data_IF_360457910771
#
_entry.id   IF_360457910771
#
_cell.length_a   1.000
_cell.length_b   1.000
_cell.length_c   1.000
_cell.angle_alpha   90.00
_cell.angle_beta   90.00
_cell.angle_gamma   90.00
#
_symmetry.space_group_name_H-M   'P 1'
#
loop_
_entity.id
_entity.type
_entity.pdbx_description
1 polymer ?
#
# COMPACT_ATOMS: atom_id res chain seq x y z
N UNK A 1 17.00 -32.47 -67.51
CA UNK A 1 18.31 -31.09 -67.42
C UNK A 1 17.86 -30.40 -68.45
N UNK A 2 18.22 -29.46 -68.12
CA UNK A 2 17.97 -28.21 -67.28
C UNK A 2 16.76 -27.65 -66.70
N UNK A 3 17.17 -27.08 -65.69
CA UNK A 3 17.45 -27.08 -63.61
C UNK A 3 17.19 -25.10 -64.23
N UNK A 4 16.48 -24.77 -63.28
CA UNK A 4 16.51 -23.16 -62.54
C UNK A 4 16.34 -22.01 -62.84
N UNK A 5 15.16 -21.60 -62.78
CA UNK A 5 15.39 -20.52 -61.75
C UNK A 5 14.34 -20.24 -60.45
N UNK A 6 14.77 -19.88 -59.40
CA UNK A 6 14.06 -19.77 -58.15
C UNK A 6 13.15 -18.01 -58.17
N UNK A 7 12.17 -17.98 -57.48
CA UNK A 7 11.83 -16.61 -57.09
C UNK A 7 10.57 -17.14 -56.03
N UNK A 8 11.60 -16.79 -54.33
CA UNK A 8 10.74 -16.65 -53.40
C UNK A 8 9.46 -15.46 -53.23
N UNK A 9 8.55 -15.51 -53.00
CA UNK A 9 7.97 -14.56 -53.01
C UNK A 9 7.61 -14.53 -51.32
N UNK A 10 8.59 -14.12 -50.17
CA UNK A 10 7.71 -13.59 -48.52
C UNK A 10 6.95 -12.73 -48.63
N UNK A 11 6.06 -12.76 -48.44
CA UNK A 11 4.45 -11.34 -48.01
C UNK A 11 4.75 -11.66 -46.33
N UNK A 12 5.82 -10.77 -46.35
CA UNK A 12 6.03 -10.39 -44.70
C UNK A 12 4.78 -9.21 -44.48
N UNK A 13 3.29 -8.95 -43.72
CA UNK A 13 2.61 -8.68 -43.16
C UNK A 13 2.91 -8.36 -41.83
N UNK A 14 3.39 -7.43 -41.75
CA UNK A 14 3.53 -7.08 -40.41
C UNK A 14 2.15 -5.79 -39.61
N UNK A 15 1.83 -7.06 -39.34
CA UNK A 15 0.35 -6.54 -38.41
C UNK A 15 0.84 -5.86 -36.79
N UNK A 16 0.71 -4.72 -36.73
CA UNK A 16 1.20 -3.98 -35.63
C UNK A 16 -0.03 -4.05 -35.01
N UNK A 17 -0.14 -4.53 -33.97
CA UNK A 17 -1.30 -5.01 -33.11
C UNK A 17 -0.60 -4.19 -31.47
N UNK A 18 -0.73 -2.98 -31.46
CA UNK A 18 -0.50 -2.61 -30.40
C UNK A 18 -1.47 -2.91 -28.87
N UNK A 19 -1.00 -3.85 -28.76
CA UNK A 19 -2.29 -4.37 -27.52
C UNK A 19 -1.54 -3.65 -26.21
N UNK A 20 -2.48 -2.00 -26.41
CA UNK A 20 -2.31 -1.55 -25.19
C UNK A 20 -3.25 -2.58 -23.57
N UNK A 21 -2.11 -2.63 -22.86
CA UNK A 21 -2.20 -3.41 -21.51
C UNK A 21 -3.42 -2.75 -20.91
N UNK A 22 -4.70 -3.12 -21.25
CA UNK A 22 -5.81 -2.34 -20.57
C UNK A 22 -5.73 -2.83 -18.70
N UNK A 23 -5.74 -1.69 -17.76
CA UNK A 23 -5.67 -2.07 -16.58
C UNK A 23 -6.95 -3.22 -16.43
N UNK A 24 -7.30 -4.06 -15.11
CA UNK A 24 -8.25 -4.72 -14.93
C UNK A 24 -9.29 -3.82 -14.06
N UNK A 25 -10.43 -3.50 -15.13
CA UNK A 25 -11.54 -2.67 -14.19
C UNK A 25 -11.56 -3.14 -12.85
N UNK A 26 -11.76 -2.38 -12.02
CA UNK A 26 -12.64 -3.33 -10.40
C UNK A 26 -13.78 -3.38 -10.66
N UNK A 27 -13.93 -4.51 -10.94
CA UNK A 27 -15.76 -5.27 -10.76
C UNK A 27 -16.11 -4.53 -9.30
N UNK A 28 -16.67 -3.56 -9.32
CA UNK A 28 -17.43 -3.19 -7.77
C UNK A 28 -18.46 -4.73 -7.67
N UNK A 29 -17.77 -4.68 -6.49
CA UNK A 29 -18.57 -5.57 -5.50
C UNK A 29 -19.77 -5.12 -5.01
N UNK A 30 -20.49 -5.29 -5.04
CA UNK A 30 -22.12 -4.92 -5.23
C UNK A 30 -22.02 -4.79 -3.85
N UNK A 31 -22.17 -3.76 -3.07
CA UNK A 31 -22.83 -3.42 -1.21
C UNK A 31 -24.07 -3.44 -1.19
N UNK A 32 -24.76 -4.77 -1.85
CA UNK A 32 -26.08 -4.96 -1.19
C UNK A 32 -25.85 -5.51 0.06
N UNK A 33 -26.89 -5.01 0.90
CA UNK A 33 -26.36 -5.46 2.48
C UNK A 33 -27.00 -6.79 2.43
N UNK A 34 -26.27 -7.85 2.34
CA UNK A 34 -27.19 -9.39 2.79
C UNK A 34 -27.71 -9.09 4.19
N UNK A 35 -28.87 -9.93 3.57
CA UNK A 35 -29.45 -10.09 4.69
C UNK A 35 -29.32 -10.68 5.69
N UNK A 36 -28.91 -10.46 7.14
CA UNK A 36 -28.20 -10.63 8.03
C UNK A 36 -28.99 -11.05 9.26
N UNK A 37 -30.78 -11.25 9.24
CA UNK A 37 -31.28 -11.53 10.14
C UNK A 37 -31.40 -12.92 10.67
N UNK A 38 -30.66 -13.76 10.15
CA UNK A 38 -30.54 -15.16 10.13
C UNK A 38 -29.17 -15.44 11.44
N UNK A 39 -28.85 -17.09 11.24
CA UNK A 39 -27.60 -17.66 11.85
C UNK A 39 -26.74 -17.60 10.25
N UNK A 40 -25.25 -16.98 11.17
CA UNK A 40 -24.19 -16.83 10.76
C UNK A 40 -23.56 -18.35 9.72
N UNK A 41 -23.47 -18.44 8.46
CA UNK A 41 -23.31 -19.94 8.21
C UNK A 41 -21.37 -20.40 8.63
N UNK A 42 -20.67 -19.51 9.21
CA UNK A 42 -19.77 -20.03 10.04
C UNK A 42 -19.39 -18.69 11.36
N UNK A 43 -18.50 -18.86 12.08
CA UNK A 43 -17.66 -18.15 13.27
C UNK A 43 -16.81 -17.02 12.46
N UNK A 44 -16.45 -15.74 13.31
CA UNK A 44 -15.70 -15.17 12.69
C UNK A 44 -14.28 -15.26 12.39
N UNK A 45 -13.34 -16.13 12.78
CA UNK A 45 -12.39 -17.41 12.95
C UNK A 45 -12.36 -17.89 11.55
N UNK A 46 -13.71 -18.54 11.16
CA UNK A 46 -13.30 -19.22 10.20
C UNK A 46 -13.02 -17.90 8.46
N UNK A 47 -13.98 -17.40 8.67
CA UNK A 47 -13.70 -16.57 7.50
C UNK A 47 -12.47 -15.34 7.98
N UNK A 48 -11.69 -15.13 9.28
CA UNK A 48 -10.52 -14.59 9.23
C UNK A 48 -9.01 -16.06 8.84
N UNK A 49 -9.54 -17.12 8.88
CA UNK A 49 -8.37 -18.23 8.57
C UNK A 49 -8.45 -18.63 6.88
N UNK A 50 -9.70 -18.16 6.30
CA UNK A 50 -10.05 -18.18 4.93
C UNK A 50 -9.09 -16.97 4.15
N UNK A 51 -9.84 -15.45 4.83
CA UNK A 51 -9.06 -14.58 3.96
C UNK A 51 -7.50 -14.83 4.50
N UNK A 52 -6.86 -15.28 5.38
CA UNK A 52 -5.49 -15.06 5.78
C UNK A 52 -4.78 -15.78 4.84
N UNK A 53 -5.31 -17.44 4.44
CA UNK A 53 -4.94 -18.42 3.20
C UNK A 53 -4.43 -17.78 2.00
N UNK A 54 -5.50 -16.82 1.52
CA UNK A 54 -5.72 -15.75 0.26
C UNK A 54 -4.50 -14.88 0.79
N UNK A 55 -4.47 -14.58 1.84
CA UNK A 55 -3.13 -13.01 1.94
C UNK A 55 -1.98 -14.00 1.61
N UNK A 56 -1.42 -15.32 2.05
CA UNK A 56 -0.50 -15.79 1.60
C UNK A 56 -0.13 -15.74 0.29
N UNK A 57 -1.02 -15.70 -0.87
CA UNK A 57 -1.12 -16.24 -2.24
C UNK A 57 -1.40 -14.86 -2.77
N UNK A 58 -1.43 -13.61 -2.26
CA UNK A 58 -1.86 -12.11 -2.40
C UNK A 58 -2.92 -11.88 -3.68
N UNK A 59 -3.89 -12.76 -2.84
CA UNK A 59 -5.61 -13.11 -3.94
C UNK A 59 -6.45 -12.19 -2.98
N UNK A 60 -6.01 -10.79 -3.17
CA UNK A 60 -6.48 -9.56 -2.68
C UNK A 60 -7.84 -9.22 -3.01
N UNK A 61 -8.54 -9.52 -4.05
CA UNK A 61 -9.89 -9.92 -4.33
C UNK A 61 -10.79 -10.77 -3.50
N UNK A 62 -10.26 -12.09 -3.15
CA UNK A 62 -10.52 -13.18 -2.16
C UNK A 62 -10.70 -12.66 -1.12
N UNK A 63 -9.40 -11.95 -0.54
CA UNK A 63 -9.81 -11.86 0.67
C UNK A 63 -10.54 -10.67 1.05
N UNK A 64 -10.63 -9.15 -0.04
CA UNK A 64 -12.39 -8.99 0.20
C UNK A 64 -13.03 -9.74 -0.01
N UNK A 65 -13.43 -10.11 -0.46
CA UNK A 65 -14.59 -10.96 -0.81
C UNK A 65 -15.24 -11.48 0.72
N UNK A 66 -14.03 -12.55 1.14
CA UNK A 66 -14.32 -12.95 2.54
C UNK A 66 -14.45 -12.20 3.65
N UNK A 67 -13.55 -11.24 3.79
CA UNK A 67 -13.82 -9.69 4.74
C UNK A 67 -14.94 -9.17 4.35
N UNK A 68 -15.40 -8.88 3.48
CA UNK A 68 -16.96 -8.41 3.22
C UNK A 68 -17.85 -8.99 3.49
N UNK A 69 -17.99 -10.13 3.66
CA UNK A 69 -18.58 -11.17 3.80
C UNK A 69 -19.34 -11.70 5.30
N UNK A 70 -18.09 -11.73 6.11
CA UNK A 70 -17.47 -12.18 7.44
C UNK A 70 -17.79 -10.86 8.17
N UNK A 71 -18.00 -9.59 7.39
CA UNK A 71 -18.30 -7.53 8.20
C UNK A 71 -19.33 -7.97 7.96
N UNK A 72 -20.52 -8.93 7.09
CA UNK A 72 -22.01 -8.09 7.05
C UNK A 72 -22.74 -9.34 8.41
N UNK A 73 -22.06 -9.83 9.16
CA UNK A 73 -22.43 -10.72 10.19
C UNK A 73 -21.54 -10.25 11.40
N UNK A 74 -20.65 -9.82 11.22
CA UNK A 74 -19.63 -8.97 12.55
C UNK A 74 -19.00 -8.01 12.39
N UNK A 75 -19.46 -7.13 12.10
CA UNK A 75 -19.54 -5.95 11.69
C UNK A 75 -18.05 -5.07 12.89
N UNK A 76 -18.36 -5.36 13.95
CA UNK A 76 -17.01 -5.06 14.97
C UNK A 76 -15.93 -5.79 15.28
N UNK A 77 -16.30 -7.01 14.27
CA UNK A 77 -14.30 -7.53 14.40
C UNK A 77 -12.98 -6.89 13.92
N UNK A 78 -12.07 -6.63 14.94
CA UNK A 78 -11.52 -5.82 14.53
C UNK A 78 -10.29 -6.57 13.63
N UNK A 79 -10.45 -8.24 13.36
CA UNK A 79 -9.54 -8.82 12.90
C UNK A 79 -9.89 -8.78 11.12
N UNK A 80 -11.26 -8.99 11.18
CA UNK A 80 -11.84 -8.92 10.00
C UNK A 80 -11.62 -7.45 9.30
N UNK A 81 -11.65 -6.43 10.23
CA UNK A 81 -11.48 -5.09 9.94
C UNK A 81 -10.15 -5.05 9.61
N UNK A 82 -9.18 -5.24 10.46
CA UNK A 82 -7.20 -5.29 10.00
C UNK A 82 -7.44 -6.21 8.63
N UNK A 83 -7.86 -7.40 8.11
CA UNK A 83 -7.60 -7.84 6.94
C UNK A 83 -8.35 -7.09 5.85
N UNK A 84 -9.19 -6.59 5.73
CA UNK A 84 -10.03 -5.84 4.94
C UNK A 84 -9.64 -4.11 4.76
N UNK A 85 -8.75 -3.80 6.02
CA UNK A 85 -7.81 -2.59 5.69
C UNK A 85 -6.58 -2.79 4.87
N UNK A 86 -5.88 -3.84 5.25
CA UNK A 86 -4.84 -4.38 4.75
C UNK A 86 -4.92 -4.69 2.98
N UNK A 87 -6.08 -5.24 3.08
CA UNK A 87 -6.46 -5.49 1.71
C UNK A 87 -6.48 -4.24 0.98
N UNK A 88 -7.21 -3.21 1.50
CA UNK A 88 -7.21 -1.95 0.98
C UNK A 88 -5.74 -1.36 0.50
N UNK A 89 -4.83 -0.90 1.58
CA UNK A 89 -3.92 -0.79 0.95
C UNK A 89 -2.92 -1.35 0.02
N UNK A 90 -3.19 -2.84 -0.17
CA UNK A 90 -2.31 -3.86 -0.96
C UNK A 90 -2.80 -3.44 -2.53
N UNK A 91 -4.19 -2.83 -2.53
CA UNK A 91 -4.89 -2.65 -3.89
C UNK A 91 -4.90 -1.14 -4.03
N UNK A 92 -3.91 -0.46 -3.47
CA UNK A 92 -3.79 1.16 -3.42
C UNK A 92 -5.21 1.70 -3.32
N UNK A 93 -5.99 1.48 -2.52
CA UNK A 93 -7.08 2.22 -2.03
C UNK A 93 -6.82 3.03 -0.25
N UNK A 94 -6.17 3.81 -0.42
CA UNK A 94 -5.36 4.08 1.11
C UNK A 94 -6.58 4.75 1.88
N UNK A 95 -6.71 5.85 0.83
CA UNK A 95 -8.33 6.27 2.15
C UNK A 95 -9.10 4.61 3.01
N UNK A 96 -9.57 3.99 2.03
CA UNK A 96 -10.37 3.71 2.52
C UNK A 96 -9.55 2.10 3.71
N UNK A 97 -8.51 2.25 3.04
CA UNK A 97 -7.08 1.22 4.79
C UNK A 97 -7.27 2.16 5.51
N UNK A 98 -6.82 3.51 5.24
CA UNK A 98 -7.15 4.23 6.61
C UNK A 98 -8.62 4.55 7.64
N UNK A 99 -9.42 4.18 6.95
CA UNK A 99 -10.98 4.43 7.18
C UNK A 99 -11.12 3.05 8.20
N UNK A 100 -11.16 2.15 7.73
CA UNK A 100 -11.40 0.75 8.23
C UNK A 100 -10.72 0.42 8.96
N UNK A 101 -9.23 0.83 9.04
CA UNK A 101 -8.41 0.19 9.97
C UNK A 101 -8.76 1.39 11.22
N UNK A 102 -9.42 2.47 11.06
CA UNK A 102 -9.78 3.21 12.12
C UNK A 102 -11.02 2.70 13.18
N UNK A 103 -11.81 2.17 12.63
CA UNK A 103 -12.72 1.29 12.92
C UNK A 103 -12.06 0.14 13.98
N UNK A 104 -11.12 -0.60 13.54
CA UNK A 104 -10.54 -1.73 14.35
C UNK A 104 -9.54 -1.47 15.65
N UNK A 105 -9.09 -0.05 15.39
CA UNK A 105 -8.07 0.28 16.56
C UNK A 105 -8.70 0.54 18.36
N UNK A 106 -10.21 1.00 18.21
CA UNK A 106 -10.61 1.44 19.42
C UNK A 106 -10.89 -0.07 19.69
N UNK A 107 -11.62 -0.89 19.02
CA UNK A 107 -12.21 -2.15 19.42
C UNK A 107 -11.00 -3.32 19.70
N UNK A 108 -10.14 -3.17 19.32
CA UNK A 108 -8.90 -3.94 20.18
C UNK A 108 -7.32 -3.53 19.04
N UNK A 109 -6.92 -2.11 20.09
CA UNK A 109 -5.60 -2.11 19.69
C UNK A 109 -4.56 -2.95 19.98
N UNK A 110 -3.95 -2.91 18.57
CA UNK A 110 -2.61 -4.23 18.32
C UNK A 110 -1.42 -3.01 17.51
N UNK A 111 0.21 -3.23 18.29
CA UNK A 111 0.79 -2.87 17.05
C UNK A 111 0.80 -3.10 15.76
N UNK A 112 0.04 -4.14 15.29
CA UNK A 112 -0.48 -3.97 13.59
C UNK A 112 -1.00 -3.44 12.67
N UNK A 113 -2.23 -3.21 13.65
CA UNK A 113 -3.48 -1.98 13.14
C UNK A 113 -2.72 -0.76 12.86
N UNK A 114 -2.14 -0.34 13.89
CA UNK A 114 -0.68 1.29 14.09
C UNK A 114 -0.11 0.87 12.62
N UNK A 115 0.31 0.08 12.16
CA UNK A 115 1.51 -0.12 10.95
C UNK A 115 0.63 0.28 9.93
N UNK A 116 -0.78 -0.64 10.03
CA UNK A 116 -1.44 -0.70 8.48
C UNK A 116 -1.91 0.58 8.33
N UNK A 117 -2.31 1.31 9.03
CA UNK A 117 -3.16 2.52 9.68
C UNK A 117 -2.27 3.69 9.09
N UNK A 118 -0.95 3.48 9.35
CA UNK A 118 0.24 4.12 9.01
C UNK A 118 0.72 4.25 7.38
N UNK A 119 1.23 3.09 7.31
CA UNK A 119 1.27 3.10 5.81
C UNK A 119 0.37 3.76 4.95
N UNK A 120 -0.80 3.52 4.96
CA UNK A 120 -2.22 4.24 4.38
C UNK A 120 -1.65 5.56 4.56
N UNK A 121 -0.96 6.52 5.76
CA UNK A 121 -1.19 7.92 6.03
C UNK A 121 0.20 7.88 5.39
N UNK A 122 0.95 7.24 5.00
CA UNK A 122 2.26 7.70 4.40
C UNK A 122 1.79 7.62 2.72
N UNK A 123 1.36 6.82 2.73
CA UNK A 123 0.90 6.66 1.00
C UNK A 123 -0.18 7.95 0.75
N UNK A 124 -0.97 8.61 1.60
CA UNK A 124 -1.71 9.60 1.13
C UNK A 124 -0.64 11.46 2.01
N UNK A 125 0.76 11.03 2.06
CA UNK A 125 1.23 11.82 2.36
C UNK A 125 1.33 12.94 4.02
N UNK A 126 0.32 12.24 4.20
CA UNK A 126 0.39 12.67 6.22
C UNK A 126 1.23 11.68 6.74
N UNK A 127 2.52 12.67 6.76
CA UNK A 127 3.42 12.00 7.74
C UNK A 127 3.39 12.31 8.56
N UNK A 128 3.03 13.41 9.44
CA UNK A 128 2.49 13.44 10.67
C UNK A 128 1.63 12.93 11.36
N UNK A 129 0.34 12.02 10.66
CA UNK A 129 -0.30 11.10 11.66
C UNK A 129 0.26 9.66 11.35
N UNK A 130 1.37 9.47 10.16
CA UNK A 130 1.82 8.40 10.38
C UNK A 130 3.12 8.10 11.01
N UNK A 131 3.60 9.50 11.36
CA UNK A 131 4.25 9.04 12.71
C UNK A 131 3.94 8.90 13.94
N UNK A 132 2.80 9.20 14.42
CA UNK A 132 1.93 9.39 15.65
C UNK A 132 1.48 7.54 15.65
N UNK A 133 1.05 7.39 14.72
CA UNK A 133 0.50 5.91 14.93
C UNK A 133 1.80 5.17 15.16
N UNK A 134 3.00 5.22 14.23
CA UNK A 134 4.47 4.24 14.18
C UNK A 134 4.68 4.68 15.51
N UNK A 135 4.28 5.75 16.40
CA UNK A 135 5.14 5.56 17.81
C UNK A 135 4.24 4.61 18.69
N UNK A 136 3.13 5.22 19.00
CA UNK A 136 1.92 4.34 19.66
C UNK A 136 2.23 3.02 19.01
N UNK A 137 2.36 2.32 17.96
CA UNK A 137 2.47 1.11 17.31
C UNK A 137 3.80 0.27 18.59
N UNK A 138 4.88 1.21 18.37
CA UNK A 138 6.16 0.80 19.21
C UNK A 138 6.04 0.62 20.55
N UNK A 139 5.12 1.72 20.92
CA UNK A 139 4.84 1.66 22.57
C UNK A 139 3.84 0.31 23.26
N UNK A 140 3.40 -0.13 21.87
CA UNK A 140 2.17 -1.04 22.39
C UNK A 140 3.38 -2.57 21.89
N UNK A 141 3.72 -2.49 21.28
CA UNK A 141 5.00 -3.80 20.94
C UNK A 141 5.92 -3.21 20.54
N UNK A 142 7.64 -3.21 20.62
CA UNK A 142 8.57 -3.08 20.15
C UNK A 142 8.78 -3.90 19.90
N UNK A 143 8.95 -5.48 19.22
CA UNK A 143 9.44 -6.47 18.63
C UNK A 143 8.82 -6.40 17.12
N UNK A 144 7.46 -5.68 17.48
CA UNK A 144 6.27 -5.66 16.19
C UNK A 144 7.57 -4.56 15.08
N UNK A 145 8.18 -5.00 14.33
CA UNK A 145 9.73 -4.37 13.47
C UNK A 145 8.60 -3.07 12.30
N UNK A 146 7.52 -3.65 11.64
CA UNK A 146 6.92 -3.04 10.88
C UNK A 146 6.52 -1.41 11.34
N UNK A 147 6.54 -1.01 12.34
CA UNK A 147 6.26 0.42 12.83
C UNK A 147 7.64 1.37 12.98
N UNK A 148 9.08 0.73 12.87
CA UNK A 148 9.73 1.05 12.81
C UNK A 148 10.22 2.14 11.44
N UNK A 149 9.84 1.13 10.57
CA UNK A 149 9.47 1.55 8.93
C UNK A 149 8.54 2.49 8.37
N UNK A 150 7.43 2.37 8.69
CA UNK A 150 6.15 3.23 9.30
C UNK A 150 7.12 4.75 9.67
N UNK A 151 7.79 4.79 11.17
CA UNK A 151 8.67 5.53 11.72
C UNK A 151 9.74 6.45 10.68
N UNK A 152 10.53 5.68 10.21
CA UNK A 152 11.56 5.73 9.42
C UNK A 152 11.00 6.57 8.25
N UNK A 153 10.23 6.23 7.56
CA UNK A 153 9.43 7.08 6.41
C UNK A 153 8.82 8.23 6.51
N UNK A 154 8.08 8.01 8.17
CA UNK A 154 7.80 9.66 8.51
C UNK A 154 8.38 10.60 8.66
N UNK A 155 9.46 10.27 9.04
CA UNK A 155 10.34 11.33 9.51
C UNK A 155 10.94 11.68 8.72
N UNK A 156 11.30 10.97 7.68
CA UNK A 156 11.76 11.08 6.20
C UNK A 156 11.36 12.13 5.38
N UNK A 157 9.83 11.91 5.24
CA UNK A 157 8.97 12.44 5.24
C UNK A 157 9.00 14.15 5.50
N UNK A 158 9.19 14.10 6.84
CA UNK A 158 9.51 15.43 7.74
C UNK A 158 10.77 16.07 7.48
N UNK A 159 11.53 15.78 6.54
CA UNK A 159 12.84 16.03 6.46
C UNK A 159 13.63 15.55 7.67
N UNK A 160 13.41 15.13 8.62
CA UNK A 160 14.21 14.74 9.88
C UNK A 160 14.86 13.10 9.74
N UNK A 161 15.32 13.79 8.70
CA UNK A 161 16.06 12.40 8.45
C UNK A 161 17.99 11.55 9.05
N UNK A 162 18.22 12.36 10.10
CA UNK A 162 18.66 11.61 10.91
C UNK A 162 18.37 10.53 12.19
N UNK A 163 16.58 10.89 12.45
CA UNK A 163 15.99 10.14 13.27
C UNK A 163 15.56 9.37 12.57
N UNK A 164 15.25 9.35 10.81
CA UNK A 164 14.79 8.31 10.36
C UNK A 164 15.72 7.57 9.66
N UNK A 165 16.97 7.26 10.13
CA UNK A 165 18.33 6.59 9.84
C UNK A 165 18.19 5.75 11.01
N UNK A 166 18.57 6.30 12.35
CA UNK A 166 17.82 5.53 13.53
C UNK A 166 16.91 4.80 13.70
N UNK A 167 16.22 4.90 13.11
CA UNK A 167 14.81 4.26 13.11
C UNK A 167 14.36 3.13 11.98
N UNK A 168 15.44 3.44 10.82
CA UNK A 168 15.50 2.27 10.00
C UNK A 168 16.98 1.50 10.43
N UNK A 169 17.19 1.73 10.89
CA UNK A 169 18.63 0.78 11.70
C UNK A 169 18.73 -0.16 12.35
N UNK A 170 16.91 0.14 13.74
CA UNK A 170 16.48 -0.16 14.79
C UNK A 170 15.72 -1.59 13.99
N UNK A 171 15.13 -1.28 13.08
CA UNK A 171 14.21 -2.49 12.19
C UNK A 171 15.42 -3.20 11.19
N UNK A 172 16.26 -3.04 10.84
CA UNK A 172 17.39 -3.62 10.59
C UNK A 172 17.88 -4.78 11.42
N UNK A 173 18.41 -3.69 12.93
CA UNK A 173 18.78 -5.22 14.14
C UNK A 173 17.87 -6.27 14.48
N UNK A 174 16.53 -5.70 14.42
CA UNK A 174 15.72 -7.37 14.09
C UNK A 174 15.57 -7.66 13.01
N UNK A 175 15.96 -7.15 11.65
CA UNK A 175 15.24 -7.84 10.76
C UNK A 175 16.66 -7.98 9.71
N UNK A 176 17.94 -8.45 9.62
CA UNK A 176 18.88 -7.59 8.86
C UNK A 176 18.70 -8.33 7.23
N UNK A 177 17.51 -9.48 6.97
CA UNK A 177 17.48 -9.74 5.79
C UNK A 177 16.18 -9.16 5.53
N UNK A 178 16.00 -7.96 5.23
CA UNK A 178 14.56 -7.35 5.05
C UNK A 178 14.85 -6.38 3.67
N UNK A 179 14.42 -7.27 3.09
CA UNK A 179 14.91 -6.32 1.50
C UNK A 179 13.92 -4.91 2.02
N UNK A 180 12.79 -4.99 2.62
CA UNK A 180 11.87 -3.59 2.97
C UNK A 180 12.79 -2.99 3.34
N UNK A 181 13.22 -3.56 5.00
CA UNK A 181 14.13 -1.94 5.38
C UNK A 181 15.41 -1.68 4.81
N UNK A 182 16.37 -2.80 4.03
CA UNK A 182 17.41 -1.65 2.81
C UNK A 182 16.58 -0.84 1.93
N UNK A 183 15.77 -1.14 1.39
CA UNK A 183 14.93 -0.58 0.73
C UNK A 183 14.82 1.02 1.47
N UNK A 184 13.99 1.23 2.32
CA UNK A 184 14.14 2.39 3.40
C UNK A 184 15.15 3.05 3.74
N UNK A 185 16.06 2.61 4.05
CA UNK A 185 17.46 3.10 4.50
C UNK A 185 17.99 3.48 3.17
N UNK A 186 17.85 2.94 1.66
CA UNK A 186 18.13 3.65 0.64
C UNK A 186 17.71 4.81 0.56
N UNK A 187 16.13 4.59 0.52
CA UNK A 187 15.53 6.03 0.26
C UNK A 187 16.10 7.34 1.30
N UNK A 188 15.96 6.53 2.16
CA UNK A 188 15.86 7.91 3.75
C UNK A 188 17.68 8.43 3.23
N UNK A 189 18.46 7.99 2.99
CA UNK A 189 20.07 7.89 2.51
C UNK A 189 20.17 9.39 1.65
N UNK A 190 19.24 8.71 0.66
CA UNK A 190 19.27 9.63 -0.81
C UNK A 190 19.11 10.99 -0.34
N UNK A 191 17.39 10.58 0.68
CA UNK A 191 16.99 12.34 1.12
C UNK A 191 17.64 12.98 1.82
N UNK A 192 18.82 12.23 2.46
CA UNK A 192 19.59 13.20 3.45
C UNK A 192 21.08 13.50 2.75
N UNK A 193 20.98 13.34 1.45
CA UNK A 193 22.22 13.73 0.69
C UNK A 193 23.32 12.69 0.48
N UNK A 194 23.42 11.17 1.29
CA UNK A 194 24.61 10.29 1.15
C UNK A 194 24.10 9.73 -0.06
N UNK A 195 24.48 9.70 -1.25
CA UNK A 195 24.60 8.74 -2.04
C UNK A 195 25.28 7.82 -1.86
N UNK A 196 26.51 7.20 -1.37
CA UNK A 196 26.78 6.12 -1.38
C UNK A 196 26.48 5.45 -1.09
N UNK A 197 25.73 5.66 0.63
CA UNK A 197 25.31 5.02 1.49
C UNK A 197 24.09 4.30 1.06
N UNK A 198 23.37 5.52 -0.06
CA UNK A 198 22.20 5.24 -0.54
C UNK A 198 22.27 4.28 -1.02
N UNK A 199 23.00 4.16 -2.43
CA UNK A 199 23.55 3.05 -3.65
C UNK A 199 23.75 1.46 -2.36
N UNK A 200 24.65 1.75 -1.66
CA UNK A 200 25.18 0.45 -0.54
C UNK A 200 23.78 -0.28 -0.19
N UNK A 201 22.95 0.67 0.06
CA UNK A 201 21.03 -0.10 0.84
C UNK A 201 20.54 -0.72 -0.27
N UNK A 202 20.36 -0.07 -1.38
CA UNK A 202 19.64 -0.36 -2.30
C UNK A 202 20.02 -1.41 -3.21
N UNK A 203 21.84 -1.68 -3.31
CA UNK A 203 21.58 -2.63 -3.63
C UNK A 203 21.71 -3.98 -2.94
N UNK A 204 21.92 -3.72 -1.70
CA UNK A 204 21.88 -5.01 -1.08
C UNK A 204 20.21 -5.13 -0.47
N UNK A 205 19.46 -3.79 -0.58
CA UNK A 205 17.63 -4.57 -0.99
C UNK A 205 17.64 -5.90 -2.06
N UNK A 206 17.87 -5.32 -3.16
CA UNK A 206 18.24 -5.74 -4.29
C UNK A 206 18.44 -7.08 -4.68
N UNK A 207 19.54 -7.38 -3.87
CA UNK A 207 20.37 -8.94 -3.32
C UNK A 207 19.36 -9.75 -2.91
N UNK A 208 18.58 -9.36 -1.92
CA UNK A 208 17.68 -10.21 -0.99
C UNK A 208 15.91 -10.36 -2.22
N UNK A 209 15.71 -9.25 -2.63
CA UNK A 209 14.71 -9.41 -3.10
C UNK A 209 14.83 -8.25 -4.52
N UNK A 210 14.99 -8.45 -6.04
CA UNK A 210 14.37 -7.46 -6.82
C UNK A 210 13.74 -7.07 -7.23
N UNK A 211 12.67 -7.88 -6.79
CA UNK A 211 11.39 -7.78 -6.88
C UNK A 211 10.45 -7.23 -5.85
N UNK A 212 11.35 -6.57 -5.09
CA UNK A 212 10.83 -5.75 -3.77
C UNK A 212 10.18 -4.44 -4.03
N UNK A 213 9.01 -4.21 -4.34
CA UNK A 213 8.30 -2.88 -4.24
C UNK A 213 7.72 -2.51 -3.02
N UNK A 214 8.11 -1.15 -2.80
CA UNK A 214 7.37 -0.41 -1.05
C UNK A 214 5.82 -0.42 -1.57
N UNK A 215 5.21 -0.61 -0.68
CA UNK A 215 3.75 -0.89 -0.74
C UNK A 215 2.72 0.44 -0.56
N UNK A 216 3.54 1.46 -1.17
CA UNK A 216 2.78 2.63 -1.53
C UNK A 216 3.10 3.77 -2.75
N UNK A 217 2.47 4.63 -3.36
CA UNK A 217 2.85 5.61 -4.48
C UNK A 217 3.60 5.94 -4.51
N UNK A 218 4.44 6.03 -5.42
CA UNK A 218 5.71 7.52 -5.38
C UNK A 218 7.34 7.22 -5.12
N UNK A 219 7.33 5.62 -4.18
CA UNK A 219 9.17 5.32 -4.04
C UNK A 219 9.48 4.58 -5.26
N UNK A 220 8.61 3.91 -6.03
CA UNK A 220 9.54 3.06 -7.27
C UNK A 220 9.81 1.84 -6.85
N UNK A 221 10.75 1.01 -7.42
CA UNK A 221 11.49 -0.17 -7.30
C UNK A 221 12.70 0.45 -6.64
N UNK A 222 13.53 -0.73 -5.82
CA UNK A 222 14.80 -0.46 -5.40
C UNK A 222 15.89 -0.67 -6.64
N UNK A 223 15.79 -0.99 -8.21
CA UNK A 223 16.29 -0.06 -8.86
C UNK A 223 15.87 0.77 -9.78
N UNK A 224 14.70 1.67 -9.65
CA UNK A 224 14.08 2.61 -10.19
C UNK A 224 14.79 3.61 -9.47
N UNK A 225 15.03 3.39 -7.91
CA UNK A 225 15.61 4.06 -7.01
C UNK A 225 17.04 4.64 -7.06
N UNK A 226 18.12 3.64 -6.82
CA UNK A 226 19.09 3.06 -7.96
C UNK A 226 19.38 3.80 -9.02
N UNK A 227 19.28 3.59 -9.80
CA UNK A 227 19.41 4.33 -11.16
C UNK A 227 19.43 5.75 -10.93
N UNK A 228 18.13 6.23 -10.32
CA UNK A 228 18.25 8.04 -9.77
C UNK A 228 19.56 8.56 -8.77
N UNK A 229 19.70 7.64 -7.94
CA UNK A 229 20.89 7.92 -6.94
C UNK A 229 21.96 7.75 -8.13
N UNK A 230 22.30 7.37 -8.67
CA UNK A 230 23.32 7.09 -9.69
C UNK A 230 23.59 8.27 -10.85
N UNK A 231 22.77 9.03 -11.23
CA UNK A 231 22.15 9.87 -12.26
C UNK A 231 22.57 11.28 -11.75
N UNK A 232 21.39 11.25 -10.23
CA UNK A 232 21.75 12.69 -9.80
C UNK A 232 20.91 12.60 -8.16
N UNK A 233 22.00 12.68 -7.49
CA UNK A 233 21.52 12.27 -5.47
C UNK A 233 20.81 14.07 -5.01
N UNK A 234 19.79 14.48 -6.25
CA UNK A 234 19.12 15.51 -5.30
C UNK A 234 18.33 15.18 -3.93
N UNK A 235 18.61 15.89 -3.23
CA UNK A 235 17.87 15.69 -2.09
C UNK A 235 16.13 16.20 -1.80
N UNK A 236 15.21 15.60 -2.02
CA UNK A 236 13.98 16.36 -2.62
C UNK A 236 13.91 18.14 -1.17
N UNK A 237 13.20 19.07 -1.52
CA UNK A 237 13.30 19.72 -0.74
C UNK A 237 12.79 19.74 0.49
N UNK A 238 13.12 19.60 1.65
CA UNK A 238 12.56 19.40 2.84
C UNK A 238 10.85 19.90 2.89
N UNK A 239 9.88 18.85 2.75
CA UNK A 239 8.21 18.96 2.87
C UNK A 239 7.70 18.90 1.42
N UNK A 240 8.50 18.73 0.45
CA UNK A 240 7.90 18.43 -0.60
C UNK A 240 6.84 16.70 0.11
N UNK A 241 5.48 17.28 -0.19
CA UNK A 241 4.71 16.36 -0.30
C UNK A 241 5.18 15.47 -1.49
N UNK A 242 4.41 14.26 -1.61
CA UNK A 242 4.52 13.42 -2.69
C UNK A 242 3.59 13.88 -3.63
N UNK A 243 3.43 14.52 -5.00
CA UNK A 243 2.90 14.79 -5.62
C UNK A 243 1.47 13.61 -6.03
N UNK A 244 0.55 14.29 -5.51
CA UNK A 244 -0.64 13.47 -5.55
C UNK A 244 -0.70 12.47 -7.11
N UNK A 245 -1.18 11.26 -7.34
CA UNK A 245 -0.72 10.35 -8.04
C UNK A 245 -2.22 11.20 -9.08
N UNK A 246 -2.07 10.97 -10.16
CA UNK A 246 -3.24 11.62 -10.99
C UNK A 246 -4.14 11.02 -11.13
N UNK A 247 -4.22 9.81 -10.43
CA UNK A 247 -5.24 8.85 -10.44
C UNK A 247 -6.57 9.24 -9.11
N UNK A 248 -7.06 10.24 -9.14
CA UNK A 248 -7.62 10.93 -8.44
C UNK A 248 -8.81 10.18 -7.41
N UNK A 249 -9.09 10.45 -6.08
CA UNK A 249 -10.51 10.38 -6.12
C UNK A 249 -11.52 10.60 -7.06
N UNK A 250 -11.99 9.52 -6.67
CA UNK A 250 -13.56 8.97 -7.26
C UNK A 250 -14.83 9.43 -6.12
N UNK A 251 -14.32 10.92 -5.85
CA UNK A 251 -15.45 11.81 -5.12
C UNK A 251 -16.32 10.83 -4.94
N UNK A 252 -17.02 10.16 -4.49
CA UNK A 252 -18.31 9.69 -3.87
C UNK A 252 -18.98 10.84 -3.22
N UNK A 253 -19.64 11.65 -3.99
CA UNK A 253 -20.23 13.02 -3.56
C UNK A 253 -21.42 12.24 -2.68
N UNK A 254 -21.65 12.17 -1.09
CA UNK A 254 -22.35 12.24 -0.43
C UNK A 254 -23.79 13.01 -0.80
N UNK A 255 -24.72 12.60 -1.34
CA UNK A 255 -25.86 13.31 -1.05
C UNK A 255 -26.44 13.58 0.26
N UNK A 256 -25.65 15.13 1.12
CA UNK A 256 -26.76 15.80 1.92
C UNK A 256 -27.45 16.80 1.05
N UNK A 257 -28.96 16.17 0.92
CA UNK A 257 -29.49 17.80 0.06
C UNK A 257 -30.45 18.04 1.46
N UNK A 258 -30.12 19.16 1.37
CA UNK A 258 -30.82 20.27 2.34
C UNK A 258 -32.28 19.95 2.63
N UNK A 259 -32.48 20.70 3.94
CA UNK A 259 -33.99 21.03 4.02
C UNK A 259 -34.37 22.09 3.16
N UNK A 260 -35.75 21.96 2.57
CA UNK A 260 -36.78 23.50 2.01
C UNK A 260 -37.66 23.22 3.22
N UNK A 261 -37.95 23.97 3.84
CA UNK A 261 -39.14 24.60 4.62
C UNK A 261 -39.91 25.59 3.47
N UNK A 262 -40.90 25.05 3.40
CA UNK A 262 -41.73 25.92 2.79
C UNK A 262 -43.15 25.69 3.92
N UNK A 263 -42.91 26.72 4.33
CA UNK A 263 -44.20 27.51 4.87
C UNK A 263 -44.51 28.99 4.32
N UNK A 264 -45.73 29.06 3.61
CA UNK A 264 -46.52 30.16 3.27
C UNK A 264 -48.39 29.69 3.47
N UNK A 265 -48.94 30.27 4.30
CA UNK A 265 -49.41 31.23 4.22
C UNK A 265 -50.74 31.60 3.31
N UNK A 266 -51.97 31.34 2.96
CA UNK A 266 -53.36 31.65 4.27
C UNK A 266 -54.27 30.70 3.95
#
# INVERSE_FOLDING_TARGET
MPARLFIIIFLSFFLLIATAAAAPAAAGISSAAADTSGTPPQDAAAYIAEAQGAVAESNWTFVLTVTTRGLAWYPDNPDLLCLQGYTFRKTGQYQKSVDIISKAIPLDPKAVRYANRGYGYLALGNYSAALNDADTGISLDANYTANYGVKALALSGLGRNGEALAAVDTALGQSPESAHYWHVKGAVLAAGGDCTGAQSALERSIAINPEYVLPWPGFGTAEEKLAAVKTGCNPAPAGTTPVKSPLGWIAVAGAAGAVMALGWRK
#
